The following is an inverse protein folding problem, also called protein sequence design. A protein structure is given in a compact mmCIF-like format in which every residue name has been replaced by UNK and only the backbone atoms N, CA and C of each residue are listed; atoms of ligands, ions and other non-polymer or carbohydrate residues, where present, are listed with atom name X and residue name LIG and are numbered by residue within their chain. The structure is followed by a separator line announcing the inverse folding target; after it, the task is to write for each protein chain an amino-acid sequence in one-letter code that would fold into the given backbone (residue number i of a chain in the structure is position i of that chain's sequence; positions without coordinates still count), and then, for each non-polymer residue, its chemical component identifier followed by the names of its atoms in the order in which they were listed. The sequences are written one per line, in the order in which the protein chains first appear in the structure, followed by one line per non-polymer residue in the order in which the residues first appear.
data_IF_639136042747
#
_entry.id   IF_639136042747
#
_cell.length_a   1.000
_cell.length_b   1.000
_cell.length_c   1.000
_cell.angle_alpha   90.00
_cell.angle_beta   90.00
_cell.angle_gamma   90.00
#
_symmetry.space_group_name_H-M   'P 1'
#
loop_
_entity.id
_entity.type
_entity.pdbx_description
1 polymer ?
#
# COMPACT_ATOMS: atom_id res chain seq x y z
N UNK A 1 8.86 -5.34 -12.72
CA UNK A 1 10.23 -5.89 -11.96
C UNK A 1 10.04 -7.72 -11.86
N UNK A 2 10.75 -8.70 -11.85
CA UNK A 2 10.31 -9.95 -11.96
C UNK A 2 11.29 -10.41 -10.70
N UNK A 3 10.85 -9.69 -9.25
CA UNK A 3 11.27 -10.64 -8.22
C UNK A 3 10.23 -11.47 -6.94
N UNK A 4 10.45 -12.23 -6.51
CA UNK A 4 9.58 -12.92 -5.70
C UNK A 4 8.79 -11.59 -4.62
N UNK A 5 7.57 -11.80 -4.49
CA UNK A 5 6.73 -11.35 -3.75
C UNK A 5 7.23 -11.02 -2.39
N UNK A 6 7.87 -11.85 -1.76
CA UNK A 6 8.39 -11.63 -0.48
C UNK A 6 9.46 -11.04 -0.22
N UNK A 7 10.13 -10.21 -1.13
CA UNK A 7 11.12 -9.37 -1.34
C UNK A 7 10.87 -7.91 -1.73
N UNK A 8 11.80 -7.25 -1.43
CA UNK A 8 11.66 -5.90 -1.70
C UNK A 8 11.50 -4.83 -0.64
N UNK A 9 11.01 -3.54 -0.81
CA UNK A 9 10.41 -2.70 -0.09
C UNK A 9 8.87 -2.78 0.03
N UNK A 10 8.27 -2.97 0.99
CA UNK A 10 6.74 -3.18 0.52
C UNK A 10 5.45 -2.07 0.23
N UNK A 11 5.75 -1.71 -0.51
CA UNK A 11 4.95 -0.72 -0.86
C UNK A 11 3.53 -1.28 -1.22
N UNK A 12 2.38 -0.55 -1.65
CA UNK A 12 1.14 -0.77 -1.77
C UNK A 12 1.40 -1.29 -2.77
N UNK A 13 0.35 -2.71 -3.52
CA UNK A 13 0.24 -3.16 -4.64
C UNK A 13 1.95 -3.25 -5.24
N UNK A 14 2.60 -3.59 -4.61
CA UNK A 14 3.98 -3.29 -5.13
C UNK A 14 4.46 -2.24 -6.03
N UNK A 15 3.66 -1.12 -6.23
CA UNK A 15 4.04 -0.15 -7.20
C UNK A 15 5.42 0.45 -6.51
N UNK A 16 6.12 1.01 -7.53
CA UNK A 16 6.94 2.23 -7.40
C UNK A 16 7.24 3.03 -6.14
N UNK A 17 8.30 2.85 -5.19
CA UNK A 17 8.27 3.80 -4.63
C UNK A 17 9.07 4.92 -5.18
N UNK A 18 8.80 6.12 -5.05
CA UNK A 18 9.13 7.28 -5.52
C UNK A 18 9.09 8.50 -4.71
N UNK A 19 10.19 9.05 -4.59
CA UNK A 19 9.82 10.61 -3.56
C UNK A 19 9.78 11.90 -4.70
N UNK A 20 10.13 11.70 -5.79
CA UNK A 20 9.91 12.81 -6.68
C UNK A 20 8.57 12.85 -7.51
N UNK A 21 7.81 13.94 -6.93
CA UNK A 21 6.01 13.83 -7.59
C UNK A 21 5.81 14.14 -8.77
N UNK A 22 6.67 15.11 -9.49
CA UNK A 22 7.13 15.50 -10.95
C UNK A 22 5.85 14.95 -12.14
N UNK A 23 6.39 13.74 -11.97
CA UNK A 23 5.79 13.21 -12.99
C UNK A 23 4.62 11.88 -12.59
N UNK A 24 3.89 12.42 -11.71
CA UNK A 24 3.24 11.07 -10.77
C UNK A 24 1.48 11.82 -11.00
N UNK A 25 0.46 10.92 -11.60
CA UNK A 25 -1.08 11.43 -11.18
C UNK A 25 -1.32 11.28 -10.08
N UNK A 26 -0.72 9.88 -9.33
CA UNK A 26 -1.18 9.61 -7.94
C UNK A 26 -0.47 9.29 -7.06
N UNK A 27 -0.65 8.84 -5.99
CA UNK A 27 0.43 8.48 -4.66
C UNK A 27 -0.49 8.10 -3.73
N UNK A 28 0.18 6.79 -3.29
CA UNK A 28 -0.35 6.21 -2.16
C UNK A 28 0.25 6.45 -0.74
N UNK A 29 -0.06 7.55 -0.14
CA UNK A 29 0.43 8.00 1.61
C UNK A 29 -0.36 7.36 3.16
N UNK A 30 0.45 6.38 3.24
CA UNK A 30 0.01 6.01 4.89
C UNK A 30 0.16 6.92 5.79
N UNK A 31 -0.64 6.91 6.66
CA UNK A 31 -0.64 8.07 8.16
C UNK A 31 -1.03 7.25 9.01
N UNK A 32 0.43 7.09 9.82
CA UNK A 32 0.30 5.99 11.26
C UNK A 32 0.05 6.43 12.36
N UNK A 33 -1.11 7.16 12.49
CA UNK A 33 -1.95 8.00 13.26
C UNK A 33 -2.91 7.32 14.18
N UNK A 34 -3.64 7.01 15.29
CA UNK A 34 -3.80 6.88 16.10
C UNK A 34 -4.23 7.66 17.50
N UNK A 35 -3.69 8.80 17.72
CA UNK A 35 -3.94 9.13 19.41
C UNK A 35 -5.43 9.97 19.04
N UNK A 36 -6.31 10.36 17.94
CA UNK A 36 -7.27 10.65 18.31
C UNK A 36 -8.28 9.60 18.61
N UNK A 37 -8.01 8.32 18.47
CA UNK A 37 -8.95 7.08 19.04
C UNK A 37 -9.35 7.38 20.09
N UNK A 38 -10.36 7.30 21.01
CA UNK A 38 -10.59 7.37 22.23
C UNK A 38 -11.31 5.75 23.14
N UNK A 39 -11.01 5.07 22.41
CA UNK A 39 -11.29 3.58 23.18
C UNK A 39 -10.17 2.54 22.45
N UNK A 40 -10.17 1.76 21.24
CA UNK A 40 -9.15 0.95 21.27
C UNK A 40 -7.75 1.68 19.77
N UNK A 41 -6.82 1.53 20.75
CA UNK A 41 -5.88 2.17 19.69
C UNK A 41 -5.05 0.56 18.90
N UNK A 42 -4.17 1.01 17.56
CA UNK A 42 -3.46 0.12 16.51
C UNK A 42 -4.08 0.91 15.54
N UNK A 43 -4.76 1.32 15.39
CA UNK A 43 -4.90 1.40 13.45
C UNK A 43 -3.49 2.46 13.10
N UNK A 44 -2.53 2.81 13.54
CA UNK A 44 -0.85 3.30 13.59
C UNK A 44 -0.37 2.49 12.67
N UNK A 45 -1.00 0.87 12.95
CA UNK A 45 -0.39 0.20 12.16
C UNK A 45 -1.19 -0.67 10.81
N UNK A 46 -2.15 0.24 10.76
CA UNK A 46 -2.83 -0.15 9.50
C UNK A 46 -2.76 0.17 8.28
N UNK A 47 -1.57 1.50 8.18
CA UNK A 47 -1.02 1.45 6.76
C UNK A 47 -0.03 0.86 6.43
N UNK A 48 0.90 -0.24 7.13
CA UNK A 48 1.48 -1.26 6.93
C UNK A 48 0.70 -2.65 6.66
N UNK A 49 -0.13 -2.81 7.93
CA UNK A 49 -0.95 -3.96 7.48
C UNK A 49 -1.49 -3.88 5.97
N UNK A 50 -2.36 -2.85 5.55
CA UNK A 50 -2.33 -2.77 3.84
C UNK A 50 -1.72 -3.08 3.26
N UNK A 51 -0.25 -2.44 3.05
CA UNK A 51 0.62 -2.81 2.28
C UNK A 51 0.88 -4.50 2.12
N UNK A 52 1.14 -4.76 3.71
CA UNK A 52 1.28 -5.85 3.35
C UNK A 52 0.41 -7.32 2.80
N UNK A 53 -0.78 -6.72 3.09
CA UNK A 53 -2.21 -7.60 2.53
C UNK A 53 -2.40 -7.24 0.71
N UNK A 54 -1.95 -6.05 0.60
CA UNK A 54 -2.00 -5.83 -0.86
C UNK A 54 -0.97 -6.43 -1.70
N UNK A 55 -0.26 -7.50 -0.67
CA UNK A 55 0.66 -8.48 -2.11
C UNK A 55 0.31 -9.26 -2.44
N UNK A 56 -1.49 -9.84 -2.38
CA UNK A 56 -2.01 -10.57 -2.87
C UNK A 56 -3.20 -10.04 -4.11
N UNK A 57 -3.01 -8.99 -3.90
CA UNK A 57 -3.72 -8.30 -5.23
C UNK A 57 -2.91 -8.08 -6.82
N UNK A 58 -3.94 -8.82 -7.97
CA UNK A 58 -3.43 -8.73 -9.15
C UNK A 58 -3.87 -7.53 -9.78
N UNK A 59 -3.11 -7.03 -10.80
CA UNK A 59 -3.33 -6.24 -12.10
C UNK A 59 -4.59 -6.54 -12.70
N UNK A 60 -5.07 -7.52 -12.19
CA UNK A 60 -6.16 -7.88 -12.93
C UNK A 60 -7.96 -8.08 -12.13
N UNK A 61 -8.59 -7.73 -12.81
CA UNK A 61 -10.22 -7.26 -11.47
C UNK A 61 -10.89 -8.43 -12.76
N UNK A 62 -11.31 -9.60 -12.32
CA UNK A 62 -12.09 -10.38 -13.55
C UNK A 62 -13.44 -9.96 -13.87
N UNK A 63 -13.87 -8.72 -12.41
CA UNK A 63 -15.37 -8.53 -12.81
C UNK A 63 -15.53 -6.96 -13.96
N UNK A 64 -14.22 -6.56 -13.85
CA UNK A 64 -14.12 -5.22 -14.92
C UNK A 64 -13.96 -5.47 -16.16
N UNK A 65 -13.46 -7.34 -17.01
CA UNK A 65 -13.88 -7.85 -17.93
C UNK A 65 -12.50 -7.09 -18.90
N UNK A 66 -11.44 -6.06 -18.18
CA UNK A 66 -10.40 -6.31 -19.14
C UNK A 66 -9.04 -7.17 -18.89
#
# INVERSE_FOLDING_TARGET
MEYPRFEGIRTFMRLPHETNLKEIDFTIVGVPFDTGGTFRVGARFGPSGIRDNSLLLRPYNPAQGH
#
